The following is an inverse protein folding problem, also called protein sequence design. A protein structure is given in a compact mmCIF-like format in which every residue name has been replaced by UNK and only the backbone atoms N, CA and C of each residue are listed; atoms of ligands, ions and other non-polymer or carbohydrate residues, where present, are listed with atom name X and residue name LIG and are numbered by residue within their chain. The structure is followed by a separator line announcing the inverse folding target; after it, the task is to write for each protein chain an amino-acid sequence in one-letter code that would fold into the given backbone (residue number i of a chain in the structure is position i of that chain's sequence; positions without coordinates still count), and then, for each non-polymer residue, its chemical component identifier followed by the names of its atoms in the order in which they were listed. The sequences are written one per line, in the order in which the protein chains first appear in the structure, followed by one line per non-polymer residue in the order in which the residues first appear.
data_IF_425250143636
#
_entry.id   IF_425250143636
#
_cell.length_a   1.000
_cell.length_b   1.000
_cell.length_c   1.000
_cell.angle_alpha   90.00
_cell.angle_beta   90.00
_cell.angle_gamma   90.00
#
_symmetry.space_group_name_H-M   'P 1'
#
loop_
_entity.id
_entity.type
_entity.pdbx_description
1 polymer ?
#
# COMPACT_ATOMS: atom_id res chain seq x y z
N UNK A 1 -21.55 -25.89 14.12
CA UNK A 1 -20.96 -25.87 12.42
C UNK A 1 -20.47 -24.69 12.06
N UNK A 2 -19.36 -24.14 12.11
CA UNK A 2 -19.03 -23.00 12.13
C UNK A 2 -17.93 -23.35 10.00
N UNK A 3 -18.73 -22.98 9.56
CA UNK A 3 -18.22 -22.84 8.27
C UNK A 3 -17.44 -21.12 8.09
N UNK A 4 -16.03 -21.33 8.45
CA UNK A 4 -15.26 -20.27 7.73
C UNK A 4 -14.64 -20.30 6.88
N UNK A 5 -15.74 -19.28 6.18
CA UNK A 5 -15.38 -18.84 4.80
C UNK A 5 -14.12 -18.04 4.37
N UNK A 6 -13.51 -18.23 4.35
CA UNK A 6 -11.95 -17.27 4.80
C UNK A 6 -12.43 -15.94 3.85
N UNK A 7 -11.61 -14.86 5.00
CA UNK A 7 -11.89 -13.38 4.83
C UNK A 7 -10.37 -12.90 5.34
N UNK A 8 -10.17 -12.01 4.24
CA UNK A 8 -8.82 -11.50 3.76
C UNK A 8 -7.72 -12.63 3.06
N UNK A 9 -7.06 -11.88 2.27
CA UNK A 9 -6.06 -12.86 1.03
C UNK A 9 -5.08 -13.38 2.09
N UNK A 10 -4.90 -14.93 1.49
CA UNK A 10 -3.99 -15.32 2.26
C UNK A 10 -2.94 -14.60 1.47
N UNK A 11 -1.70 -13.85 2.68
CA UNK A 11 -0.55 -13.46 2.19
C UNK A 11 0.26 -14.67 1.95
N UNK A 12 0.04 -14.97 0.64
CA UNK A 12 0.84 -16.17 0.14
C UNK A 12 2.11 -15.31 0.07
N UNK A 13 3.55 -16.33 -0.16
CA UNK A 13 5.05 -15.53 0.06
C UNK A 13 5.06 -15.58 -1.55
N UNK A 14 4.80 -14.51 -2.06
CA UNK A 14 5.58 -14.26 -3.27
C UNK A 14 6.72 -14.76 -3.94
N UNK A 15 6.68 -15.31 -4.91
CA UNK A 15 7.74 -16.13 -5.45
C UNK A 15 8.24 -15.13 -6.83
N UNK A 16 9.05 -14.39 -6.48
CA UNK A 16 9.44 -13.56 -7.68
C UNK A 16 10.35 -14.84 -8.76
N UNK A 17 10.71 -14.22 -10.19
CA UNK A 17 11.35 -14.50 -10.95
C UNK A 17 12.67 -13.90 -10.77
N UNK A 18 13.72 -14.24 -11.79
CA UNK A 18 15.03 -13.60 -12.17
C UNK A 18 14.93 -11.86 -12.25
N UNK A 19 13.76 -12.31 -13.82
CA UNK A 19 13.47 -10.96 -14.25
C UNK A 19 12.87 -10.07 -13.36
N UNK A 20 11.79 -10.77 -12.66
CA UNK A 20 10.81 -9.87 -11.65
C UNK A 20 12.04 -8.80 -10.52
N UNK A 21 12.98 -9.79 -10.02
CA UNK A 21 14.33 -9.17 -9.54
C UNK A 21 14.99 -8.32 -10.01
N UNK A 22 15.35 -8.11 -11.36
CA UNK A 22 15.91 -7.49 -11.81
C UNK A 22 15.29 -6.09 -12.27
N UNK A 23 13.94 -6.14 -12.81
CA UNK A 23 12.95 -5.21 -12.93
C UNK A 23 12.80 -4.14 -11.69
N UNK A 24 12.73 -4.94 -10.31
CA UNK A 24 13.24 -4.31 -9.21
C UNK A 24 14.23 -3.49 -8.78
N UNK A 25 15.32 -3.81 -8.58
CA UNK A 25 15.94 -3.27 -8.54
C UNK A 25 16.78 -2.19 -9.81
N UNK A 26 16.40 -1.93 -11.01
CA UNK A 26 16.31 -0.87 -11.88
C UNK A 26 15.53 -0.08 -11.23
N UNK A 27 13.74 -0.46 -11.07
CA UNK A 27 12.79 0.33 -10.08
C UNK A 27 13.68 1.07 -9.24
N UNK A 28 14.47 0.25 -7.98
CA UNK A 28 15.35 0.82 -6.96
C UNK A 28 16.48 2.20 -7.32
N UNK A 29 16.94 1.49 -8.28
CA UNK A 29 17.90 2.47 -8.66
C UNK A 29 17.62 3.67 -9.12
N UNK A 30 16.26 4.04 -10.27
CA UNK A 30 15.37 4.65 -10.18
C UNK A 30 15.45 5.71 -9.60
N UNK A 31 14.46 5.49 -8.52
CA UNK A 31 13.95 5.98 -6.75
C UNK A 31 15.26 6.57 -6.27
N UNK A 32 16.36 5.80 -6.20
CA UNK A 32 17.26 6.43 -5.49
C UNK A 32 18.27 8.03 -6.67
N UNK A 33 18.16 8.28 -7.86
CA UNK A 33 18.34 8.75 -8.60
C UNK A 33 17.70 10.24 -8.55
N UNK A 34 16.19 9.73 -8.05
CA UNK A 34 15.35 10.62 -7.87
C UNK A 34 15.59 11.43 -6.45
N UNK A 35 15.90 10.46 -5.76
CA UNK A 35 16.16 10.99 -4.43
C UNK A 35 17.47 11.78 -3.75
N UNK A 36 18.26 11.15 -4.90
CA UNK A 36 19.55 12.10 -4.53
C UNK A 36 19.27 13.70 -5.46
N UNK A 37 18.76 13.12 -6.26
CA UNK A 37 18.51 15.10 -6.83
C UNK A 37 17.46 15.91 -5.57
N UNK A 38 16.47 15.69 -5.01
CA UNK A 38 15.46 16.01 -4.13
C UNK A 38 16.38 16.16 -2.82
N UNK A 39 17.67 15.48 -2.49
CA UNK A 39 18.74 15.82 -1.49
C UNK A 39 19.50 17.14 -1.76
N UNK A 40 20.09 16.68 -3.50
CA UNK A 40 20.95 17.86 -3.94
C UNK A 40 20.21 19.40 -4.16
N UNK A 41 19.07 19.39 -4.27
CA UNK A 41 17.87 20.85 -4.55
C UNK A 41 17.68 21.31 -2.91
N UNK A 42 17.62 20.26 -1.56
CA UNK A 42 17.47 20.71 -0.30
C UNK A 42 15.45 21.23 -1.08
N UNK A 43 15.12 20.47 -1.29
CA UNK A 43 13.25 20.38 -2.07
C UNK A 43 12.58 20.04 -0.66
N UNK A 44 13.22 19.97 0.77
CA UNK A 44 12.71 19.54 1.84
C UNK A 44 12.04 20.80 2.66
N UNK A 45 10.78 20.83 2.55
CA UNK A 45 10.42 22.32 3.58
C UNK A 45 10.46 21.87 4.57
N UNK A 46 11.80 22.80 5.91
CA UNK A 46 11.61 22.37 7.17
C UNK A 46 10.92 23.01 8.15
N UNK A 47 10.12 24.33 7.50
CA UNK A 47 9.84 25.42 8.02
C UNK A 47 8.47 25.24 8.99
N UNK A 48 7.81 24.24 7.82
CA UNK A 48 6.36 23.91 8.12
C UNK A 48 6.80 22.17 8.38
N UNK A 49 7.03 21.99 9.54
CA UNK A 49 7.00 20.42 10.03
C UNK A 49 5.63 19.98 9.75
N UNK A 50 5.03 19.15 8.96
CA UNK A 50 3.73 18.30 8.98
C UNK A 50 4.07 16.83 9.80
N UNK A 51 2.98 16.82 9.98
CA UNK A 51 2.54 14.95 10.24
C UNK A 51 1.34 14.68 9.66
N UNK A 52 1.47 13.25 9.08
CA UNK A 52 0.46 12.49 8.14
C UNK A 52 -0.44 11.40 9.21
N UNK A 53 -1.83 11.30 9.35
CA UNK A 53 -2.58 10.19 9.95
C UNK A 53 -3.10 9.15 8.84
N UNK A 54 -2.96 8.11 8.64
CA UNK A 54 -3.22 6.94 8.03
C UNK A 54 -4.41 6.57 8.52
N UNK A 55 -5.76 6.39 8.34
CA UNK A 55 -6.42 5.35 8.83
C UNK A 55 -6.98 4.34 7.95
N UNK A 56 -7.05 3.07 8.45
CA UNK A 56 -7.72 2.19 8.00
C UNK A 56 -8.53 1.55 8.20
N UNK A 57 -10.04 1.32 7.37
CA UNK A 57 -11.25 1.12 8.37
C UNK A 57 -11.50 -0.27 7.43
N UNK A 58 -12.35 -1.53 7.76
CA UNK A 58 -13.05 -2.40 7.29
C UNK A 58 -14.59 -2.00 7.61
N UNK A 59 -14.91 -2.90 6.10
CA UNK A 59 -16.35 -2.62 6.18
C UNK A 59 -16.73 -4.04 6.45
N UNK A 60 -17.69 -3.52 7.25
CA UNK A 60 -18.77 -4.96 7.91
C UNK A 60 -19.97 -4.76 7.38
N UNK A 61 -20.52 -6.05 7.56
CA UNK A 61 -22.58 -6.37 7.44
C UNK A 61 -22.79 -6.26 8.93
N UNK A 62 -24.08 -6.04 9.06
CA UNK A 62 -24.39 -6.23 9.98
C UNK A 62 -24.33 -7.65 11.41
N UNK A 63 -23.94 -8.76 11.02
CA UNK A 63 -23.42 -9.68 11.15
C UNK A 63 -21.87 -9.85 11.44
N UNK A 64 -21.40 -8.48 11.79
CA UNK A 64 -20.03 -8.24 11.59
C UNK A 64 -18.64 -9.21 10.63
N UNK A 65 -19.00 -9.68 10.09
CA UNK A 65 -18.45 -10.29 8.86
C UNK A 65 -18.13 -9.55 7.96
N UNK A 66 -17.13 -9.08 6.87
CA UNK A 66 -16.81 -8.62 5.95
C UNK A 66 -17.71 -8.22 4.90
N UNK A 67 -17.85 -6.97 4.38
CA UNK A 67 -18.40 -6.17 3.55
C UNK A 67 -17.35 -5.97 1.92
N UNK A 68 -17.24 -6.70 0.91
CA UNK A 68 -16.57 -6.52 0.12
C UNK A 68 -16.86 -5.62 -0.70
N UNK A 69 -17.18 -4.48 -0.54
CA UNK A 69 -18.11 -3.49 -1.54
C UNK A 69 -16.59 -1.98 -1.34
N UNK A 70 -15.57 -2.33 -1.03
CA UNK A 70 -14.58 -1.06 -0.39
C UNK A 70 -14.70 -0.14 -2.10
N UNK A 71 -14.83 -1.14 -3.24
CA UNK A 71 -14.83 -0.34 -4.57
C UNK A 71 -15.58 0.93 -4.90
N UNK A 72 -16.86 0.06 -4.21
CA UNK A 72 -18.37 1.07 -4.40
C UNK A 72 -18.37 2.14 -3.71
N UNK A 73 -17.67 2.13 -2.16
CA UNK A 73 -17.25 2.90 -1.28
C UNK A 73 -16.78 4.01 -1.97
N UNK A 74 -15.32 3.56 -2.18
CA UNK A 74 -14.68 4.41 -2.82
C UNK A 74 -14.72 5.38 -4.06
N UNK A 75 -15.49 4.75 -4.85
CA UNK A 75 -16.45 5.29 -6.07
C UNK A 75 -17.23 6.94 -5.71
N UNK A 76 -17.64 6.26 -4.06
CA UNK A 76 -18.59 7.47 -4.05
C UNK A 76 -17.68 8.86 -2.90
N UNK A 77 -16.69 8.72 -2.51
CA UNK A 77 -15.58 9.68 -2.00
C UNK A 77 -15.10 10.58 -2.64
#
# INVERSE_FOLDING_TARGET
MWLSRHVGADVEQARYTREQRQQYREKVRRDLDVFERMLGKSEFEFDRPMTGLEIELNLVNEDLGPKLDNKTVLEQI
#
